data_IF_402863294534
#
_entry.id   IF_402863294534
#
_cell.length_a   1.000
_cell.length_b   1.000
_cell.length_c   1.000
_cell.angle_alpha   90.00
_cell.angle_beta   90.00
_cell.angle_gamma   90.00
#
_symmetry.space_group_name_H-M   'P 1'
#
loop_
_entity.id
_entity.type
_entity.pdbx_description
1 polymer ?
#
# COMPACT_ATOMS: atom_id res chain seq x y z
N UNK A 1 -3.60 -8.23 -4.75
CA UNK A 1 -3.80 -6.89 -3.72
C UNK A 1 -2.25 -6.45 -3.85
N UNK A 2 -2.07 -5.41 -4.57
CA UNK A 2 -0.34 -4.98 -4.30
C UNK A 2 -0.36 -3.72 -3.50
N UNK A 3 0.29 -3.93 -2.59
CA UNK A 3 0.69 -2.72 -1.71
C UNK A 3 -0.07 -2.17 -1.32
N UNK A 4 -1.68 -2.82 -0.73
CA UNK A 4 -2.91 -1.97 -0.99
C UNK A 4 -2.61 -0.72 0.07
N UNK A 5 -3.25 0.42 -0.26
CA UNK A 5 -3.37 1.27 0.30
C UNK A 5 -4.94 1.38 1.34
N UNK A 6 -4.35 0.66 2.44
CA UNK A 6 -6.02 0.84 4.08
C UNK A 6 -5.37 1.91 4.97
N UNK A 7 -4.85 3.11 4.74
CA UNK A 7 -4.03 3.52 5.84
C UNK A 7 -5.20 4.85 6.17
N UNK A 8 -6.32 4.19 6.50
CA UNK A 8 -7.14 5.01 7.17
C UNK A 8 -7.07 5.91 8.41
N UNK A 9 -8.23 6.59 8.55
CA UNK A 9 -8.44 7.48 9.75
C UNK A 9 -7.79 6.90 11.45
N UNK A 10 -8.06 5.63 11.59
CA UNK A 10 -7.56 4.65 12.32
C UNK A 10 -6.22 4.98 13.12
N UNK A 11 -5.59 4.76 12.06
CA UNK A 11 -4.05 4.61 11.94
C UNK A 11 -3.73 6.30 12.38
N UNK A 12 -4.12 7.35 11.82
CA UNK A 12 -3.48 8.71 11.47
C UNK A 12 -4.14 9.08 12.96
N UNK A 13 -3.12 10.29 13.57
CA UNK A 13 -2.81 10.92 15.00
C UNK A 13 -3.95 12.08 14.91
N UNK A 14 -4.83 12.17 16.01
CA UNK A 14 -5.95 12.88 16.06
C UNK A 14 -5.64 14.31 15.43
N UNK A 15 -4.44 14.95 15.27
CA UNK A 15 -4.51 15.70 14.83
C UNK A 15 -4.41 16.25 13.51
N UNK A 16 -4.09 15.26 12.75
CA UNK A 16 -4.12 14.98 11.23
C UNK A 16 -5.54 15.04 10.97
N UNK A 17 -6.34 14.04 11.78
CA UNK A 17 -7.49 13.64 11.14
C UNK A 17 -8.34 15.32 11.12
N UNK A 18 -7.58 16.16 12.37
CA UNK A 18 -8.83 17.51 12.35
C UNK A 18 -8.50 18.44 11.30
N UNK A 19 -7.22 18.54 11.62
CA UNK A 19 -6.90 19.34 10.01
C UNK A 19 -6.88 18.90 8.48
N UNK A 20 -7.20 17.75 8.59
CA UNK A 20 -7.75 17.15 7.44
C UNK A 20 -9.25 17.37 7.09
N UNK A 21 -9.99 16.90 8.16
CA UNK A 21 -11.39 17.53 8.28
C UNK A 21 -11.57 19.39 8.25
N UNK A 22 -11.31 19.92 8.82
CA UNK A 22 -11.24 21.25 8.76
C UNK A 22 -10.70 21.77 7.25
N UNK A 23 -9.35 21.49 6.56
CA UNK A 23 -9.15 21.64 5.26
C UNK A 23 -9.83 21.24 4.34
N UNK A 24 -10.68 20.30 4.41
CA UNK A 24 -11.92 19.86 3.51
C UNK A 24 -12.98 20.52 3.48
N UNK A 25 -13.37 21.05 4.70
CA UNK A 25 -14.72 21.70 5.28
C UNK A 25 -14.17 23.33 4.69
N UNK A 26 -13.46 24.09 4.65
CA UNK A 26 -13.03 25.15 4.58
C UNK A 26 -12.01 25.82 3.07
N UNK A 27 -11.13 24.98 2.86
CA UNK A 27 -9.94 24.99 1.60
C UNK A 27 -10.28 24.10 0.97
N UNK A 28 -10.99 23.27 0.28
CA UNK A 28 -10.82 21.87 -0.44
C UNK A 28 -10.09 22.08 -1.71
N UNK A 29 -10.02 23.09 -2.26
CA UNK A 29 -9.24 23.31 -3.72
C UNK A 29 -8.10 23.42 -3.27
N UNK A 30 -7.28 23.89 -2.29
CA UNK A 30 -6.02 23.93 -1.92
C UNK A 30 -5.10 22.65 -2.16
N UNK A 31 -3.80 22.63 -3.16
CA UNK A 31 -3.10 21.77 -3.41
C UNK A 31 -2.35 22.06 -2.09
N UNK A 32 -1.51 20.35 -1.94
CA UNK A 32 -0.58 20.02 -1.30
C UNK A 32 -0.04 19.24 -2.18
N UNK A 33 1.63 19.06 -1.62
CA UNK A 33 2.39 18.12 -2.66
C UNK A 33 3.46 17.42 -1.51
N UNK A 34 3.43 15.90 -2.24
CA UNK A 34 4.51 14.95 -1.35
C UNK A 34 5.76 15.25 -1.55
N UNK A 35 6.62 16.56 -2.39
CA UNK A 35 7.81 16.82 -2.36
C UNK A 35 8.78 16.78 -1.10
N UNK A 36 9.35 16.68 -0.77
CA UNK A 36 10.43 16.95 -0.06
C UNK A 36 9.78 16.28 1.83
N UNK A 37 9.17 15.10 1.48
CA UNK A 37 8.79 14.12 2.81
C UNK A 37 9.99 13.09 2.40
N UNK A 38 10.93 12.78 1.94
CA UNK A 38 12.48 12.02 1.89
C UNK A 38 11.83 10.47 2.03
N UNK A 39 10.41 10.22 1.07
CA UNK A 39 10.11 9.18 1.09
C UNK A 39 10.84 8.36 -0.21
N UNK A 40 10.99 7.48 -0.10
CA UNK A 40 10.94 6.01 -1.47
C UNK A 40 10.50 5.47 -1.92
N UNK A 41 9.91 5.38 -2.99
CA UNK A 41 8.58 4.57 -2.91
C UNK A 41 9.20 3.67 -4.04
N UNK A 42 10.43 3.38 -4.73
CA UNK A 42 11.07 2.89 -5.37
C UNK A 42 12.38 2.77 -5.66
N UNK A 43 13.08 1.65 -5.90
CA UNK A 43 14.56 1.21 -5.99
C UNK A 43 15.13 1.47 -8.04
N UNK A 44 13.82 1.92 -8.66
CA UNK A 44 14.19 2.48 -10.00
C UNK A 44 14.24 3.44 -10.06
N UNK A 45 15.48 3.91 -9.91
CA UNK A 45 15.41 5.53 -9.91
C UNK A 45 15.31 6.58 -11.19
N UNK A 46 15.51 5.34 -13.02
CA UNK A 46 15.38 5.95 -13.48
C UNK A 46 13.76 6.16 -13.76
N UNK A 47 13.25 5.33 -13.39
CA UNK A 47 11.51 5.25 -13.36
C UNK A 47 11.09 6.60 -13.05
N UNK A 48 11.76 6.64 -11.49
CA UNK A 48 11.23 7.96 -10.66
C UNK A 48 11.43 9.12 -11.77
N UNK A 49 12.78 9.18 -11.79
CA UNK A 49 12.63 10.46 -12.60
C UNK A 49 11.89 10.73 -13.68
N UNK A 50 11.44 9.68 -14.86
CA UNK A 50 10.68 9.70 -16.00
C UNK A 50 9.35 10.03 -15.18
N UNK A 51 9.02 9.26 -14.16
CA UNK A 51 7.89 9.72 -13.67
C UNK A 51 7.60 11.00 -12.94
N UNK A 52 8.43 11.32 -12.61
CA UNK A 52 8.90 13.15 -12.25
C UNK A 52 8.64 14.17 -13.15
N UNK A 53 9.18 13.44 -14.62
CA UNK A 53 8.80 14.84 -15.87
C UNK A 53 7.38 14.19 -16.22
N UNK A 54 6.79 13.20 -16.59
CA UNK A 54 5.45 12.82 -16.86
C UNK A 54 4.55 13.70 -16.90
N UNK A 55 4.07 14.69 -17.97
CA UNK A 55 3.07 15.59 -17.48
C UNK A 55 1.74 14.98 -17.47
N UNK A 56 1.49 14.20 -17.56
CA UNK A 56 0.26 13.24 -17.07
C UNK A 56 0.33 12.85 -15.31
N UNK A 57 1.18 12.42 -14.90
CA UNK A 57 1.40 12.07 -13.60
C UNK A 57 1.05 13.52 -12.65
N UNK A 58 0.13 13.60 -11.55
CA UNK A 58 -0.44 14.36 -10.70
C UNK A 58 0.67 14.49 -9.93
N UNK A 59 1.34 15.99 -9.32
CA UNK A 59 2.10 16.42 -9.17
C UNK A 59 1.83 17.24 -7.20
N UNK A 60 0.33 17.65 -7.29
CA UNK A 60 -0.60 17.64 -6.22
C UNK A 60 -1.31 18.03 -6.10
N UNK A 61 -1.98 17.58 -5.19
CA UNK A 61 -3.71 16.66 -4.86
C UNK A 61 -4.04 17.91 -4.02
N UNK A 62 -5.07 18.02 -4.44
CA UNK A 62 -6.15 18.80 -3.80
C UNK A 62 -6.75 18.27 -2.34
N UNK A 63 -6.82 19.37 -1.32
CA UNK A 63 -7.47 18.78 0.47
C UNK A 63 -8.49 17.84 0.21
N UNK A 64 -9.81 18.09 -0.99
CA UNK A 64 -10.77 17.99 -0.47
C UNK A 64 -10.50 16.31 -1.35
N UNK A 65 -9.57 15.53 -2.46
CA UNK A 65 -9.24 15.05 -2.93
C UNK A 65 -8.77 13.30 -2.49
N UNK A 66 -7.73 14.34 -0.99
CA UNK A 66 -7.17 13.22 -0.15
C UNK A 66 -8.15 12.94 1.14
N UNK A 67 -9.41 13.89 1.69
CA UNK A 67 -9.97 13.58 2.29
C UNK A 67 -11.20 12.63 1.58
N UNK A 68 -11.48 12.83 0.38
CA UNK A 68 -12.05 11.73 -0.17
C UNK A 68 -11.25 10.35 -0.28
N UNK A 69 -9.62 10.36 -0.50
CA UNK A 69 -9.28 8.93 -0.69
C UNK A 69 -9.14 8.69 0.86
N UNK A 70 -8.78 9.55 1.82
CA UNK A 70 -8.99 8.94 2.82
C UNK A 70 -10.40 7.67 3.53
N UNK A 71 -11.75 8.55 3.28
CA UNK A 71 -12.92 7.85 3.20
C UNK A 71 -13.05 6.69 2.90
N UNK A 72 -12.49 6.45 1.19
CA UNK A 72 -12.16 4.89 0.72
C UNK A 72 -11.29 4.19 1.29
N UNK A 73 -10.33 4.32 1.76
CA UNK A 73 -9.78 4.01 2.63
C UNK A 73 -9.87 3.30 3.77
N UNK A 74 -10.97 3.88 4.60
CA UNK A 74 -11.75 3.46 5.75
C UNK A 74 -12.91 2.51 5.48
N UNK A 75 -13.29 2.74 4.15
CA UNK A 75 -14.40 1.88 3.94
C UNK A 75 -13.75 0.28 3.34
N UNK A 76 -12.37 0.27 2.15
CA UNK A 76 -11.99 -0.36 2.16
C UNK A 76 -11.46 -1.43 3.53
N UNK A 77 -11.18 -0.91 4.30
CA UNK A 77 -10.92 -1.36 5.85
C UNK A 77 -12.00 -1.72 6.42
N UNK A 78 -12.87 -0.80 6.13
CA UNK A 78 -14.37 -1.76 7.30
C UNK A 78 -14.47 -3.48 6.19
N UNK A 79 -14.64 -3.16 4.88
CA UNK A 79 -15.04 -4.05 3.72
C UNK A 79 -13.78 -5.25 4.18
N UNK A 80 -12.97 -5.18 4.71
CA UNK A 80 -11.84 -6.26 4.15
C UNK A 80 -12.65 -7.73 4.47
N UNK A 81 -13.30 -7.38 5.96
CA UNK A 81 -13.61 -9.17 6.16
C UNK A 81 -14.69 -9.79 5.68
N UNK A 82 -15.54 -8.79 4.31
CA UNK A 82 -16.50 -8.94 3.62
C UNK A 82 -15.83 -9.92 2.34
N UNK A 83 -14.45 -9.84 2.10
CA UNK A 83 -14.00 -10.96 0.81
C UNK A 83 -13.74 -12.05 1.50
N UNK A 84 -14.83 -12.58 0.29
CA UNK A 84 -14.89 -14.18 0.39
C UNK A 84 -14.69 -14.77 -0.76
N UNK A 85 -13.65 -14.03 -2.08
CA UNK A 85 -12.64 -14.73 -2.84
C UNK A 85 -11.03 -14.54 -2.33
N UNK A 86 -10.69 -16.30 -2.41
CA UNK A 86 -9.35 -16.30 -2.69
C UNK A 86 -8.43 -14.76 -2.87
N UNK A 87 -7.68 -14.38 -2.04
CA UNK A 87 -6.88 -13.38 -2.10
C UNK A 87 -5.20 -13.21 -2.20
N UNK A 88 -4.62 -12.76 -2.87
CA UNK A 88 -3.02 -12.97 -3.20
C UNK A 88 -2.69 -11.49 -2.56
N UNK A 89 -2.28 -10.91 -1.52
CA UNK A 89 -1.42 -9.72 -1.29
C UNK A 89 -0.11 -9.74 -0.91
N UNK A 90 0.78 -8.66 -1.68
CA UNK A 90 1.80 -8.53 -1.98
C UNK A 90 2.54 -6.97 -1.24
N UNK A 91 3.60 -7.48 -0.78
CA UNK A 91 4.18 -6.24 -0.14
C UNK A 91 5.51 -6.25 -0.22
N UNK A 92 6.15 -5.23 0.07
CA UNK A 92 7.20 -4.77 0.11
C UNK A 92 8.02 -4.32 1.53
N UNK A 93 9.14 -4.94 1.90
CA UNK A 93 9.33 -5.04 3.80
C UNK A 93 9.86 -3.24 3.74
N UNK A 94 10.61 -2.78 2.23
CA UNK A 94 10.48 -1.37 2.82
C UNK A 94 9.77 -0.13 2.08
N UNK A 95 8.61 -0.36 2.22
CA UNK A 95 7.38 0.53 1.90
C UNK A 95 7.34 1.38 2.67
N UNK A 96 7.72 2.47 2.34
CA UNK A 96 7.93 3.50 3.04
C UNK A 96 6.70 4.83 2.84
N UNK A 97 5.26 3.82 2.02
CA UNK A 97 4.32 4.51 1.87
C UNK A 97 3.15 4.39 2.72
N UNK A 98 3.07 2.86 2.75
CA UNK A 98 2.11 2.36 3.58
C UNK A 98 2.71 1.87 4.58
N UNK A 99 2.79 2.49 5.76
CA UNK A 99 3.00 1.90 7.08
C UNK A 99 2.61 0.41 7.47
N UNK A 100 3.68 -0.14 7.99
CA UNK A 100 3.88 -1.73 8.74
C UNK A 100 2.25 -1.94 9.48
N UNK A 101 2.04 -0.99 9.89
CA UNK A 101 0.69 -1.17 11.55
C UNK A 101 -0.72 -0.95 10.84
N UNK A 102 -0.51 -0.35 9.41
CA UNK A 102 -1.80 -0.23 8.82
C UNK A 102 -1.95 -1.43 8.09
N UNK A 103 -1.05 -2.25 7.36
CA UNK A 103 -1.15 -3.52 6.59
C UNK A 103 -1.30 -4.67 7.56
N UNK A 104 -0.80 -4.54 9.17
CA UNK A 104 -1.39 -5.65 10.01
C UNK A 104 -2.21 -5.44 10.00
N UNK A 105 -3.31 -4.29 10.36
CA UNK A 105 -4.70 -3.69 10.82
C UNK A 105 -5.50 -4.22 9.95
N UNK A 106 -5.13 -4.16 8.50
CA UNK A 106 -5.61 -4.50 7.48
C UNK A 106 -5.87 -6.33 7.19
N UNK A 107 -4.73 -7.16 7.77
CA UNK A 107 -4.52 -8.39 7.74
C UNK A 107 -5.86 -9.19 8.56
N UNK A 108 -5.76 -8.43 9.73
CA UNK A 108 -6.73 -8.59 10.81
C UNK A 108 -7.94 -8.72 10.75
N UNK A 109 -8.50 -7.88 9.64
CA UNK A 109 -10.20 -7.60 9.02
C UNK A 109 -10.20 -8.34 8.72
N UNK A 110 -9.66 -9.65 7.79
CA UNK A 110 -9.89 -10.79 6.93
C UNK A 110 -10.33 -11.74 7.66
N UNK A 111 -11.78 -11.98 7.08
CA UNK A 111 -12.57 -13.38 7.94
C UNK A 111 -11.35 -14.30 7.54
N UNK A 112 -11.53 -14.60 5.97
CA UNK A 112 -10.78 -15.68 5.17
C UNK A 112 -9.11 -15.13 5.29
N UNK A 113 -8.38 -15.96 5.69
CA UNK A 113 -7.04 -15.83 5.69
C UNK A 113 -6.47 -15.60 4.38
N UNK A 114 -5.99 -14.42 3.79
CA UNK A 114 -5.38 -14.01 2.74
C UNK A 114 -4.09 -14.36 2.74
N UNK A 115 -3.31 -15.57 1.32
CA UNK A 115 -1.95 -15.54 0.78
C UNK A 115 -1.24 -13.96 1.00
N UNK A 116 -0.26 -14.41 1.96
CA UNK A 116 0.72 -12.70 1.75
C UNK A 116 2.11 -12.98 1.45
N UNK A 117 2.86 -12.63 0.06
CA UNK A 117 3.78 -12.52 -0.44
C UNK A 117 4.62 -11.35 0.02
N UNK A 118 5.85 -11.65 1.32
CA UNK A 118 6.74 -10.71 1.59
C UNK A 118 8.14 -10.62 0.37
N UNK A 119 8.15 -8.99 0.14
CA UNK A 119 9.22 -9.15 -0.73
C UNK A 119 10.52 -7.86 0.06
N UNK A 120 11.25 -9.08 0.67
CA UNK A 120 12.25 -8.44 1.43
C UNK A 120 13.38 -7.30 0.75
N UNK A 121 13.25 -7.04 -0.25
CA UNK A 121 14.04 -5.78 -1.11
C UNK A 121 12.84 -4.85 -1.85
N UNK A 122 11.70 -5.35 -1.26
CA UNK A 122 10.64 -4.40 -1.94
C UNK A 122 10.15 -3.46 -1.90
N UNK A 123 9.94 -2.22 -2.40
CA UNK A 123 9.51 -0.92 -1.81
C UNK A 123 7.82 -0.75 -2.24
N UNK A 124 7.04 0.57 -2.65
CA UNK A 124 5.94 0.52 -2.52
C UNK A 124 5.70 0.49 -4.04
N UNK A 125 6.12 0.37 -4.84
CA UNK A 125 5.97 0.18 -6.38
C UNK A 125 6.57 -1.18 -6.60
N UNK A 126 6.14 -2.11 -6.48
CA UNK A 126 6.58 -3.56 -6.17
C UNK A 126 6.80 -3.96 -8.04
N UNK A 127 5.73 -3.72 -8.69
CA UNK A 127 5.09 -4.30 -10.14
C UNK A 127 6.61 -3.00 -10.92
N UNK A 128 7.25 -1.76 -10.14
CA UNK A 128 7.76 -1.04 -11.16
C UNK A 128 9.37 -0.92 -10.36
N UNK A 129 9.89 -1.42 -9.28
CA UNK A 129 11.16 -1.58 -8.87
C UNK A 129 11.74 -2.62 -9.42
N UNK A 130 13.18 -2.00 -9.56
CA UNK A 130 14.32 -3.20 -9.81
C UNK A 130 14.11 -4.60 -10.05
N UNK A 131 13.64 -5.42 -8.95
CA UNK A 131 13.07 -6.80 -9.62
C UNK A 131 11.68 -7.26 -9.06
N UNK A 132 11.43 -6.36 -9.85
CA UNK A 132 9.64 -6.28 -10.69
C UNK A 132 9.39 -7.95 -11.25
N UNK A 133 10.17 -7.96 -12.11
CA UNK A 133 9.57 -9.56 -12.89
C UNK A 133 9.45 -10.75 -12.13
N UNK A 134 10.37 -10.42 -11.05
CA UNK A 134 9.63 -11.50 -9.86
C UNK A 134 8.49 -11.95 -9.31
N UNK A 135 7.79 -10.19 -8.67
CA UNK A 135 6.58 -10.22 -8.37
C UNK A 135 5.28 -10.72 -10.03
N UNK A 136 5.94 -10.28 -10.97
CA UNK A 136 5.09 -10.62 -12.11
C UNK A 136 5.12 -11.69 -11.98
N UNK A 137 6.19 -12.46 -12.01
CA UNK A 137 5.66 -14.26 -12.65
C UNK A 137 5.07 -14.72 -11.16
N UNK A 138 5.31 -13.96 -10.11
CA UNK A 138 4.32 -14.69 -8.90
C UNK A 138 3.41 -14.39 -8.96
N UNK A 139 2.62 -13.28 -9.32
CA UNK A 139 1.12 -12.81 -9.88
C UNK A 139 0.91 -14.23 -10.58
N UNK A 140 1.40 -13.98 -11.76
CA UNK A 140 1.22 -15.23 -13.13
C UNK A 140 0.82 -16.45 -12.58
N UNK A 141 1.79 -16.43 -11.84
CA UNK A 141 1.86 -18.16 -10.89
C UNK A 141 0.56 -18.35 -10.51
N UNK A 142 0.30 -17.43 -9.47
CA UNK A 142 -1.22 -17.37 -8.42
C UNK A 142 -1.80 -17.58 -9.09
N UNK A 143 -2.07 -17.00 -10.39
CA UNK A 143 -3.63 -16.64 -10.72
C UNK A 143 -3.83 -17.87 -11.71
N UNK A 144 -2.82 -18.79 -12.40
CA UNK A 144 -2.84 -20.55 -12.78
C UNK A 144 -2.62 -20.97 -12.45
N UNK A 145 -2.31 -21.30 -10.84
CA UNK A 145 -2.09 -22.35 -9.98
C UNK A 145 -2.07 -21.64 -8.37
N UNK A 146 -3.19 -21.31 -8.01
CA UNK A 146 -3.66 -20.94 -6.42
C UNK A 146 -3.05 -21.78 -5.22
N UNK A 147 -3.11 -23.11 -5.58
CA UNK A 147 -2.62 -24.16 -4.34
C UNK A 147 -1.06 -23.95 -4.43
N UNK A 148 -0.49 -24.03 -5.14
CA UNK A 148 0.66 -24.37 -5.09
C UNK A 148 1.76 -23.06 -4.52
N UNK A 149 2.80 -23.14 -4.21
CA UNK A 149 4.04 -22.11 -3.35
C UNK A 149 4.10 -21.07 -4.57
N UNK A 150 4.43 -19.42 -4.13
CA UNK A 150 4.89 -18.52 -5.52
C UNK A 150 6.77 -19.07 -5.96
N UNK A 151 6.97 -18.65 -6.98
CA UNK A 151 8.27 -19.27 -7.67
C UNK A 151 9.38 -18.59 -6.70
N UNK A 152 9.14 -17.36 -5.88
CA UNK A 152 10.01 -16.67 -5.19
C UNK A 152 9.88 -17.08 -4.11
N UNK A 153 8.98 -17.66 -3.74
CA UNK A 153 9.12 -18.70 -2.17
C UNK A 153 8.70 -17.13 -1.26
N UNK A 154 8.54 -15.72 -1.50
CA UNK A 154 7.69 -14.30 -1.03
C UNK A 154 6.44 -15.07 0.24
N UNK A 155 5.62 -16.04 -0.21
CA UNK A 155 4.63 -16.25 0.88
C UNK A 155 4.98 -17.39 1.73
N UNK A 156 6.22 -18.08 1.81
CA UNK A 156 7.09 -18.63 2.97
C UNK A 156 7.60 -17.91 3.48
N UNK A 157 8.05 -16.49 3.60
CA UNK A 157 8.39 -15.43 4.70
C UNK A 157 7.84 -15.31 5.75
N UNK A 158 8.49 -15.22 7.15
CA UNK A 158 7.79 -15.35 8.61
C UNK A 158 7.22 -13.40 8.36
N UNK A 159 5.89 -13.67 7.94
CA UNK A 159 5.02 -12.72 8.17
C UNK A 159 5.02 -11.99 9.39
N UNK A 160 5.04 -12.67 10.62
CA UNK A 160 5.40 -12.36 12.01
C UNK A 160 6.52 -10.99 11.92
N UNK A 161 7.65 -11.45 10.99
CA UNK A 161 8.37 -10.03 10.75
C UNK A 161 7.74 -8.93 10.64
N UNK A 162 6.71 -8.99 9.47
CA UNK A 162 5.36 -7.79 9.45
C UNK A 162 4.72 -7.28 10.16
N UNK A 163 4.17 -8.42 11.07
CA UNK A 163 3.46 -8.26 12.11
C UNK A 163 4.53 -7.47 13.46
N UNK A 164 5.39 -7.25 13.51
CA UNK A 164 6.26 -7.46 14.69
C UNK A 164 5.99 -8.50 15.50
N UNK A 165 6.62 -8.72 16.84
CA UNK A 165 7.07 -9.06 17.73
C UNK A 165 5.35 -8.31 18.87
N UNK A 166 4.75 -8.96 19.84
CA UNK A 166 3.55 -7.80 20.06
C UNK A 166 5.07 -7.41 21.64
N UNK A 167 5.06 -6.12 20.98
CA UNK A 167 5.32 -5.40 22.35
C UNK A 167 3.83 -4.70 22.77
#
# INVERSE_FOLDING_TARGET
LVAPAVWGRVTMPWYQRWLLWLGAHTVPWVTVTGRGLGITPSDNIEMLIELGRDPLIIKETRIGAIYGLVNLMDAGLATAGDLKVPALILYGKKDEIIPKKTTRLMLKHFNNKPRVALYEGGYHMLLRDLPAATVWKDIAHWITNRAAPLPSGADKRNIKSLLGADE
#
